data_IF_919384230304
#
_entry.id   IF_919384230304
#
_cell.length_a   1.000
_cell.length_b   1.000
_cell.length_c   1.000
_cell.angle_alpha   90.00
_cell.angle_beta   90.00
_cell.angle_gamma   90.00
#
_symmetry.space_group_name_H-M   'P 1'
#
loop_
_entity.id
_entity.type
_entity.pdbx_description
1 polymer ?
#
# COMPACT_ATOMS: atom_id res chain seq x y z
N UNK A 1 19.20 -8.82 20.20
CA UNK A 1 18.64 -8.59 19.10
C UNK A 1 16.79 -8.52 19.41
N UNK A 2 16.21 -7.69 18.49
CA UNK A 2 15.24 -6.93 18.66
C UNK A 2 13.89 -7.69 17.89
N UNK A 3 14.31 -9.20 18.25
CA UNK A 3 13.14 -9.72 17.69
C UNK A 3 12.28 -10.25 18.12
N UNK A 4 11.21 -9.93 18.60
CA UNK A 4 9.82 -10.69 19.36
C UNK A 4 9.58 -12.30 18.99
N UNK A 5 10.28 -13.01 17.87
CA UNK A 5 10.64 -14.12 17.28
C UNK A 5 11.08 -14.93 17.67
N UNK A 6 10.47 -15.69 18.54
CA UNK A 6 11.29 -17.23 18.94
C UNK A 6 11.15 -18.18 18.03
N UNK A 7 11.96 -18.49 17.21
CA UNK A 7 12.15 -19.74 16.88
C UNK A 7 13.98 -19.88 16.54
N UNK A 8 14.12 -21.51 16.43
CA UNK A 8 15.33 -22.11 15.86
C UNK A 8 16.11 -21.29 15.29
N UNK A 9 17.63 -20.71 15.55
CA UNK A 9 18.29 -20.08 14.13
C UNK A 9 18.53 -20.25 13.09
N UNK A 10 18.35 -21.86 13.03
CA UNK A 10 18.30 -22.32 11.38
C UNK A 10 17.48 -22.07 10.67
N UNK A 11 15.86 -21.63 11.50
CA UNK A 11 14.74 -21.55 11.04
C UNK A 11 14.39 -19.76 10.91
N UNK A 12 15.25 -18.97 10.83
CA UNK A 12 15.04 -17.90 11.67
C UNK A 12 15.54 -16.88 9.73
N UNK A 13 16.13 -17.41 9.09
CA UNK A 13 17.09 -16.66 8.07
C UNK A 13 15.62 -16.23 7.12
N UNK A 14 15.81 -15.40 6.17
CA UNK A 14 15.19 -14.78 5.48
C UNK A 14 15.78 -14.47 4.34
N UNK A 15 16.58 -14.46 3.70
CA UNK A 15 17.96 -14.49 2.92
C UNK A 15 18.71 -15.27 2.64
N UNK A 16 19.23 -15.94 1.66
CA UNK A 16 20.71 -16.73 1.65
C UNK A 16 21.56 -16.38 -0.02
N UNK A 17 22.86 -16.09 0.37
CA UNK A 17 23.02 -15.56 -0.73
C UNK A 17 23.51 -16.81 -1.92
N UNK A 18 23.69 -16.01 -3.50
CA UNK A 18 23.60 -17.02 -4.32
C UNK A 18 24.61 -17.89 -4.33
N UNK A 19 25.57 -17.89 -3.58
CA UNK A 19 26.88 -18.86 -3.56
C UNK A 19 26.17 -20.19 -2.21
N UNK A 20 24.53 -20.13 -1.53
CA UNK A 20 23.96 -21.14 -0.60
C UNK A 20 24.96 -20.55 0.76
N UNK A 21 26.32 -19.80 1.31
CA UNK A 21 26.96 -19.87 2.42
C UNK A 21 26.63 -19.06 3.17
N UNK A 22 26.20 -17.95 2.98
CA UNK A 22 25.40 -17.03 4.34
C UNK A 22 24.52 -17.15 4.12
N UNK A 23 23.40 -17.29 5.47
CA UNK A 23 22.44 -16.75 5.28
C UNK A 23 21.98 -16.07 6.76
N UNK A 24 20.77 -14.99 6.13
CA UNK A 24 20.50 -13.51 7.08
C UNK A 24 19.49 -13.81 7.84
N UNK A 25 19.30 -12.79 8.52
CA UNK A 25 17.58 -12.02 9.12
C UNK A 25 17.70 -10.71 8.42
N UNK A 26 17.40 -10.11 7.66
CA UNK A 26 16.89 -9.04 6.47
C UNK A 26 15.52 -8.52 6.47
N UNK A 27 14.88 -9.64 6.49
CA UNK A 27 13.35 -9.33 6.43
C UNK A 27 12.66 -8.89 7.73
N UNK A 28 11.80 -8.02 7.69
CA UNK A 28 11.28 -7.69 9.41
C UNK A 28 9.99 -7.21 9.01
N UNK A 29 9.14 -7.30 9.99
CA UNK A 29 7.87 -7.08 10.22
C UNK A 29 7.63 -5.98 11.25
N UNK A 30 7.34 -4.62 11.41
CA UNK A 30 7.32 -3.52 12.25
C UNK A 30 5.75 -3.19 12.75
N UNK A 31 6.24 -2.46 13.43
CA UNK A 31 4.79 -2.63 14.65
C UNK A 31 4.80 -1.52 16.16
N UNK A 32 4.13 -0.72 16.17
CA UNK A 32 4.24 -0.40 17.04
C UNK A 32 3.61 -0.74 18.43
N UNK A 33 2.86 -1.79 18.16
CA UNK A 33 1.85 -2.98 19.45
C UNK A 33 2.56 -4.27 19.07
N UNK A 34 3.85 -4.70 19.43
CA UNK A 34 4.37 -6.28 19.50
C UNK A 34 2.91 -6.75 20.16
N UNK A 35 2.71 -6.08 20.80
CA UNK A 35 1.45 -7.98 21.44
C UNK A 35 0.43 -7.97 20.60
N UNK A 36 0.38 -7.09 19.47
CA UNK A 36 -1.11 -7.49 18.86
C UNK A 36 -0.72 -8.97 17.29
N UNK A 37 1.01 -9.02 17.54
CA UNK A 37 1.32 -9.78 16.69
C UNK A 37 1.30 -11.34 16.69
N UNK A 38 0.81 -11.88 16.33
CA UNK A 38 1.17 -13.30 16.74
C UNK A 38 1.28 -14.54 15.52
N UNK A 39 1.53 -15.66 15.74
CA UNK A 39 2.21 -16.71 14.82
C UNK A 39 3.01 -15.99 13.59
N UNK A 40 4.16 -15.74 14.44
CA UNK A 40 5.23 -15.45 13.19
C UNK A 40 6.18 -16.30 13.26
N UNK A 41 6.17 -16.42 11.68
CA UNK A 41 7.21 -17.72 11.57
C UNK A 41 7.70 -17.37 9.92
N UNK A 42 8.48 -18.18 9.50
CA UNK A 42 9.57 -17.93 8.39
C UNK A 42 9.45 -19.47 7.54
N UNK A 43 8.12 -18.88 6.39
CA UNK A 43 7.66 -20.00 5.92
C UNK A 43 8.54 -20.44 4.81
N UNK A 44 8.78 -21.92 4.16
CA UNK A 44 9.63 -22.55 3.06
C UNK A 44 8.97 -23.46 2.22
N UNK A 45 9.50 -23.91 1.54
CA UNK A 45 9.17 -25.26 0.79
C UNK A 45 8.06 -24.51 -0.13
N UNK A 46 8.45 -23.38 -0.77
CA UNK A 46 7.57 -22.88 -2.01
C UNK A 46 8.54 -23.69 -3.11
N UNK A 47 7.52 -23.81 -4.07
CA UNK A 47 7.96 -24.55 -5.40
C UNK A 47 8.63 -23.54 -6.42
N UNK A 48 8.94 -22.16 -5.83
CA UNK A 48 9.94 -21.38 -6.04
C UNK A 48 11.24 -20.49 -6.16
N UNK A 49 12.21 -21.01 -6.54
CA UNK A 49 13.70 -20.53 -6.23
C UNK A 49 13.50 -19.52 -6.02
N UNK A 50 13.26 -18.98 -4.76
CA UNK A 50 13.51 -17.47 -4.22
C UNK A 50 14.93 -17.58 -3.37
N UNK A 51 16.13 -16.91 -3.37
CA UNK A 51 16.90 -16.92 -2.48
C UNK A 51 16.48 -16.05 -1.02
N UNK A 52 14.90 -15.69 -1.16
CA UNK A 52 14.06 -14.97 -0.13
C UNK A 52 13.29 -16.00 0.57
N UNK A 53 13.31 -16.09 2.06
CA UNK A 53 12.17 -17.03 2.72
C UNK A 53 10.94 -16.12 2.65
N UNK A 54 9.83 -16.18 2.64
CA UNK A 54 8.41 -15.20 3.10
C UNK A 54 8.53 -15.27 4.86
N UNK A 55 8.51 -14.04 4.94
CA UNK A 55 8.22 -13.79 6.93
C UNK A 55 6.28 -13.66 6.56
N UNK A 56 5.77 -14.29 7.57
CA UNK A 56 4.62 -14.51 7.73
C UNK A 56 4.05 -14.07 9.66
N UNK A 57 3.24 -12.97 9.59
CA UNK A 57 2.64 -12.86 10.96
C UNK A 57 1.00 -12.67 10.80
N UNK A 58 0.42 -12.97 12.02
CA UNK A 58 -0.43 -12.55 12.26
C UNK A 58 -1.17 -11.04 12.86
N UNK A 59 -1.47 -10.23 12.64
CA UNK A 59 -1.97 -8.83 13.20
C UNK A 59 -3.41 -9.04 13.89
N UNK A 60 -3.31 -8.38 15.37
CA UNK A 60 -4.66 -8.84 15.58
C UNK A 60 -5.26 -6.83 15.89
N UNK A 61 -6.51 -6.99 14.95
CA UNK A 61 -7.26 -6.09 14.84
C UNK A 61 -8.27 -5.33 15.80
N UNK A 62 -8.51 -4.27 16.65
CA UNK A 62 -9.52 -4.37 17.78
C UNK A 62 -11.03 -4.37 17.09
N UNK A 63 -10.93 -3.39 16.25
CA UNK A 63 -11.86 -3.05 15.11
C UNK A 63 -12.24 -4.23 13.88
N UNK A 64 -13.20 -4.23 13.66
CA UNK A 64 -13.39 -5.19 12.46
C UNK A 64 -13.25 -3.72 11.01
N UNK A 65 -11.86 -4.67 10.11
CA UNK A 65 -12.11 -3.82 9.24
C UNK A 65 -13.01 -2.94 8.07
N UNK A 66 -13.92 -1.87 8.13
CA UNK A 66 -15.25 -1.13 7.72
C UNK A 66 -14.80 -1.28 5.90
N UNK A 67 -15.47 -2.14 5.36
CA UNK A 67 -15.41 -2.76 4.14
C UNK A 67 -15.56 -1.73 3.25
N UNK A 68 -14.41 -1.71 2.30
CA UNK A 68 -14.55 -0.65 1.45
C UNK A 68 -15.64 -0.40 0.13
N UNK A 69 -16.49 -1.43 0.21
CA UNK A 69 -17.85 -1.42 -0.54
C UNK A 69 -18.45 -0.95 0.18
N UNK A 70 -18.40 -0.83 1.54
CA UNK A 70 -19.63 -0.42 2.47
C UNK A 70 -19.34 1.55 2.22
N UNK A 71 -18.43 1.96 1.74
CA UNK A 71 -17.81 3.06 1.88
C UNK A 71 -18.89 3.93 0.88
N UNK A 72 -19.58 4.39 1.15
CA UNK A 72 -20.56 5.08 -0.09
C UNK A 72 -20.11 6.27 0.15
N UNK A 73 -19.51 7.23 -1.24
CA UNK A 73 -19.03 8.49 -1.43
C UNK A 73 -20.43 9.45 -1.05
N UNK A 74 -20.28 10.30 -0.66
CA UNK A 74 -21.45 11.14 -0.56
C UNK A 74 -21.65 11.68 -1.64
N UNK A 75 -23.08 11.18 -2.47
CA UNK A 75 -23.84 12.04 -3.43
C UNK A 75 -22.65 13.19 -3.78
N UNK A 76 -22.27 13.68 -5.01
CA UNK A 76 -21.70 15.46 -5.24
C UNK A 76 -23.43 15.86 -5.91
N UNK A 77 -23.77 16.45 -4.21
CA UNK A 77 -24.73 17.67 -4.91
C UNK A 77 -23.86 18.38 -6.26
N UNK A 78 -24.85 18.25 -6.87
CA UNK A 78 -24.80 19.01 -8.36
C UNK A 78 -24.44 20.52 -7.62
N UNK A 79 -23.19 20.98 -8.52
CA UNK A 79 -22.44 22.30 -7.52
C UNK A 79 -23.32 23.17 -8.18
N UNK A 80 -24.17 24.02 -7.13
CA UNK A 80 -24.70 25.03 -7.68
C UNK A 80 -24.17 26.45 -8.42
N UNK A 81 -25.33 27.01 -9.20
CA UNK A 81 -24.76 28.23 -10.05
C UNK A 81 -23.75 29.02 -9.63
N UNK A 82 -23.63 29.33 -8.16
CA UNK A 82 -22.99 30.20 -7.38
C UNK A 82 -21.49 29.57 -6.99
N UNK A 83 -21.57 27.97 -6.84
CA UNK A 83 -20.50 27.27 -6.39
C UNK A 83 -19.51 26.96 -7.96
N UNK A 84 -20.14 27.58 -9.13
CA UNK A 84 -19.96 27.69 -10.67
C UNK A 84 -19.48 29.14 -10.67
N UNK A 85 -20.15 30.03 -10.29
CA UNK A 85 -19.68 31.37 -10.39
C UNK A 85 -18.09 31.60 -9.81
N UNK A 86 -18.19 30.89 -8.18
CA UNK A 86 -17.00 31.14 -6.99
C UNK A 86 -15.57 30.62 -7.60
N UNK A 87 -15.88 29.21 -8.69
CA UNK A 87 -15.07 28.71 -8.86
C UNK A 87 -14.09 29.44 -10.69
N UNK A 88 -15.14 30.08 -11.53
CA UNK A 88 -14.51 30.62 -12.48
C UNK A 88 -13.66 32.65 -11.69
N UNK A 89 -14.63 33.20 -11.03
CA UNK A 89 -14.03 33.86 -10.12
C UNK A 89 -12.39 34.01 -9.65
N UNK A 90 -12.36 32.97 -8.95
CA UNK A 90 -11.09 32.34 -8.01
C UNK A 90 -10.00 31.93 -9.22
N UNK A 91 -10.67 31.27 -10.68
CA UNK A 91 -9.76 30.58 -11.71
C UNK A 91 -8.36 31.81 -12.02
N UNK A 92 -6.86 32.38 -11.89
CA UNK A 92 -6.69 33.05 -12.59
C UNK A 92 -6.11 32.55 -13.95
N UNK A 93 -6.91 33.83 -14.77
CA UNK A 93 -6.86 33.33 -16.38
C UNK A 93 -5.63 32.88 -16.97
N UNK A 94 -5.62 31.69 -16.67
CA UNK A 94 -4.45 31.30 -17.76
C UNK A 94 -5.21 31.34 -19.64
N UNK A 95 -4.82 32.43 -19.69
CA UNK A 95 -4.88 32.83 -21.46
C UNK A 95 -3.91 31.80 -22.14
N UNK A 96 -4.66 31.26 -22.47
CA UNK A 96 -3.51 30.35 -23.44
C UNK A 96 -4.47 30.22 -25.22
N UNK A 97 -4.83 30.91 -25.24
CA UNK A 97 -4.56 31.35 -26.61
C UNK A 97 -4.54 30.21 -27.70
N UNK A 98 -5.36 29.16 -27.91
CA UNK A 98 -5.57 28.05 -29.10
C UNK A 98 -6.42 28.57 -30.10
N UNK A 99 -5.80 29.37 -31.44
CA UNK A 99 -5.87 29.28 -32.97
C UNK A 99 -6.46 27.45 -32.94
N UNK A 100 -7.61 27.55 -33.43
CA UNK A 100 -8.55 26.32 -34.13
C UNK A 100 -9.08 26.23 -34.41
N UNK A 101 -8.77 26.72 -36.11
CA UNK A 101 -9.63 26.74 -37.37
C UNK A 101 -10.75 25.78 -37.39
N UNK A 102 -11.53 25.74 -36.91
CA UNK A 102 -12.92 24.89 -37.77
C UNK A 102 -13.27 25.33 -39.25
N UNK A 103 -13.50 24.83 -40.13
CA UNK A 103 -13.90 25.29 -41.39
C UNK A 103 -15.10 24.69 -41.33
N UNK A 104 -16.23 25.91 -41.40
CA UNK A 104 -17.82 25.71 -41.78
C UNK A 104 -17.49 24.82 -42.80
N UNK A 105 -18.77 23.63 -42.69
CA UNK A 105 -19.48 23.15 -44.09
C UNK A 105 -20.31 24.05 -44.83
N UNK A 106 -20.08 24.42 -46.31
CA UNK A 106 -21.18 24.36 -46.88
C UNK A 106 -20.87 23.93 -47.78
#
# INVERSE_FOLDING_TARGET
>A
MNSFFKARKNRKWTWVSPCGNTSNEICFILSNHPTRIRNVEVLHGFGFALDHRLVRATYMLDQGKRSRTAFKAKPKTLKMEEDISSYLEYSPTRNRTRRGHINLLQ
#
